data_IF_303077970501
#
_entry.id   IF_303077970501
#
_cell.length_a   1.000
_cell.length_b   1.000
_cell.length_c   1.000
_cell.angle_alpha   90.00
_cell.angle_beta   90.00
_cell.angle_gamma   90.00
#
_symmetry.space_group_name_H-M   'P 1'
#
loop_
_entity.id
_entity.type
_entity.pdbx_description
1 polymer ?
#
# COMPACT_ATOMS: atom_id res chain seq x y z
N UNK A 1 23.82 -2.43 -3.20
CA UNK A 1 22.37 -2.32 -2.71
C UNK A 1 22.05 -0.71 -2.09
N UNK A 2 22.38 -0.56 -0.89
CA UNK A 2 21.84 0.55 -0.07
C UNK A 2 21.64 1.95 -0.76
N UNK A 3 22.82 2.06 -0.99
CA UNK A 3 22.87 3.65 -2.44
C UNK A 3 21.73 3.43 -3.37
N UNK A 4 21.23 2.73 -4.57
CA UNK A 4 19.71 2.17 -4.79
C UNK A 4 18.86 2.53 -4.34
N UNK A 5 18.59 1.59 -2.94
CA UNK A 5 17.49 2.16 -2.08
C UNK A 5 17.39 3.44 -1.86
N UNK A 6 18.55 4.18 -1.05
CA UNK A 6 18.24 6.05 -0.82
C UNK A 6 18.04 6.12 -1.78
N UNK A 7 18.73 5.96 -2.84
CA UNK A 7 18.83 6.96 -3.64
C UNK A 7 16.83 7.26 -4.84
N UNK A 8 16.35 6.10 -4.77
CA UNK A 8 15.03 5.33 -4.83
C UNK A 8 13.86 6.27 -4.24
N UNK A 9 14.51 6.28 -2.08
CA UNK A 9 13.29 7.07 -1.21
C UNK A 9 13.36 8.18 -1.30
N UNK A 10 14.68 8.64 -2.22
CA UNK A 10 15.39 10.60 -2.12
C UNK A 10 13.89 11.29 -3.42
N UNK A 11 14.22 10.29 -4.81
CA UNK A 11 13.60 10.38 -5.86
C UNK A 11 12.49 10.27 -5.71
N UNK A 12 11.73 9.21 -4.56
CA UNK A 12 10.37 9.60 -4.35
C UNK A 12 9.63 10.38 -3.93
N UNK A 13 10.16 10.63 -2.49
CA UNK A 13 10.04 12.17 -2.09
C UNK A 13 9.56 12.92 -2.79
N UNK A 14 10.70 13.49 -3.45
CA UNK A 14 10.92 14.90 -4.43
C UNK A 14 10.14 14.75 -5.35
N UNK A 15 9.44 13.39 -5.83
CA UNK A 15 8.86 13.64 -7.05
C UNK A 15 7.28 13.40 -6.55
N UNK A 16 7.14 13.07 -4.75
CA UNK A 16 5.74 13.44 -4.49
C UNK A 16 5.64 14.89 -4.28
N UNK A 17 7.10 15.44 -3.89
CA UNK A 17 6.53 17.27 -3.47
C UNK A 17 6.15 17.64 -5.08
N UNK A 18 6.83 17.15 -6.00
CA UNK A 18 6.94 17.86 -7.54
C UNK A 18 5.80 17.62 -8.12
N UNK A 19 5.03 16.82 -7.80
CA UNK A 19 3.26 16.20 -8.34
C UNK A 19 2.30 16.77 -7.33
N UNK A 20 2.60 16.98 -5.96
CA UNK A 20 1.64 17.94 -5.57
C UNK A 20 2.00 19.21 -5.88
N UNK A 21 2.35 20.08 -5.89
CA UNK A 21 3.11 21.49 -6.51
C UNK A 21 1.87 21.41 -7.87
N UNK A 22 2.12 20.31 -8.55
CA UNK A 22 1.80 20.52 -10.20
C UNK A 22 0.37 20.52 -9.63
N UNK A 23 0.02 19.27 -9.04
CA UNK A 23 -2.04 19.24 -8.69
C UNK A 23 -2.17 20.59 -8.03
N UNK A 24 -1.38 21.40 -6.75
CA UNK A 24 -2.12 22.39 -6.45
C UNK A 24 -2.38 23.68 -7.37
N UNK A 25 -1.81 23.92 -8.28
CA UNK A 25 -1.69 25.09 -9.36
C UNK A 25 -2.76 24.24 -10.57
N UNK A 26 -3.02 23.20 -10.44
CA UNK A 26 -4.14 22.47 -11.56
C UNK A 26 -5.59 22.24 -11.27
N UNK A 27 -6.20 22.54 -12.00
CA UNK A 27 -7.65 21.82 -11.81
C UNK A 27 -7.93 20.14 -10.99
N UNK A 28 -7.16 20.10 -10.99
CA UNK A 28 -7.29 18.31 -10.61
C UNK A 28 -7.60 18.28 -8.61
N UNK A 29 -8.54 17.93 -8.51
CA UNK A 29 -9.22 17.42 -7.02
C UNK A 29 -8.03 16.35 -7.03
N UNK A 30 -7.54 16.80 -5.44
CA UNK A 30 -7.06 15.48 -4.30
C UNK A 30 -7.30 14.53 -3.92
N UNK A 31 -8.98 14.75 -3.95
CA UNK A 31 -9.83 13.59 -3.99
C UNK A 31 -10.34 12.80 -4.92
N UNK A 32 -10.30 13.10 -6.39
CA UNK A 32 -10.35 12.43 -7.25
C UNK A 32 -9.21 11.56 -7.95
N UNK A 33 -8.30 12.31 -7.92
CA UNK A 33 -6.86 11.66 -8.54
C UNK A 33 -5.76 12.45 -7.40
N UNK A 34 -4.81 11.36 -7.21
CA UNK A 34 -3.41 11.63 -6.31
C UNK A 34 -2.31 11.98 -7.07
N UNK A 35 -1.96 13.17 -7.67
CA UNK A 35 -1.02 12.54 -9.10
C UNK A 35 0.60 12.09 -7.54
N UNK A 36 0.77 12.70 -6.63
CA UNK A 36 1.55 11.82 -5.78
C UNK A 36 1.89 10.44 -5.67
N UNK A 37 0.96 10.01 -5.56
CA UNK A 37 0.71 8.63 -6.07
C UNK A 37 1.32 7.83 -7.16
N UNK A 38 1.79 8.45 -8.69
CA UNK A 38 2.78 8.05 -9.47
C UNK A 38 4.35 8.42 -9.14
N UNK A 39 4.54 8.84 -7.80
CA UNK A 39 6.27 8.95 -7.34
C UNK A 39 6.74 7.70 -7.22
N UNK A 40 6.30 6.60 -6.73
CA UNK A 40 6.85 5.90 -6.99
C UNK A 40 7.40 5.22 -8.47
N UNK A 41 6.41 5.20 -8.89
CA UNK A 41 6.57 4.41 -10.04
C UNK A 41 7.72 5.07 -11.15
N UNK A 42 7.70 6.72 -11.37
CA UNK A 42 8.48 7.49 -11.93
C UNK A 42 9.79 7.49 -11.35
N UNK A 43 9.93 7.21 -10.14
CA UNK A 43 11.59 6.80 -9.53
C UNK A 43 12.27 5.81 -9.89
N UNK A 44 11.53 4.54 -10.56
CA UNK A 44 11.41 3.65 -10.55
C UNK A 44 12.33 3.86 -12.33
N UNK A 45 11.48 4.77 -13.38
CA UNK A 45 11.46 5.21 -14.38
C UNK A 45 13.17 5.73 -14.37
N UNK A 46 13.13 6.72 -13.59
CA UNK A 46 14.26 7.18 -13.26
C UNK A 46 16.00 6.55 -12.96
N UNK A 47 15.53 6.03 -12.49
CA UNK A 47 16.58 4.95 -11.77
C UNK A 47 17.04 4.23 -13.01
N UNK A 48 16.35 3.17 -14.05
CA UNK A 48 16.48 2.61 -14.95
C UNK A 48 17.61 3.88 -15.72
N UNK A 49 17.73 4.53 -16.13
CA UNK A 49 18.97 6.23 -16.87
C UNK A 49 20.09 5.75 -15.84
N UNK A 50 20.33 5.84 -14.35
CA UNK A 50 21.16 5.65 -13.96
C UNK A 50 22.14 4.19 -13.68
N UNK A 51 21.08 2.79 -13.99
CA UNK A 51 21.50 2.02 -13.63
C UNK A 51 20.97 0.89 -14.51
N UNK A 52 22.10 0.18 -15.03
CA UNK A 52 21.52 -0.77 -16.10
C UNK A 52 20.80 -2.31 -15.89
N UNK A 53 20.99 -2.27 -14.18
CA UNK A 53 20.99 -3.47 -14.02
C UNK A 53 20.12 -3.32 -12.69
N UNK A 54 18.31 -3.07 -12.76
CA UNK A 54 17.44 -3.05 -11.53
C UNK A 54 17.03 -4.37 -11.28
N UNK A 55 16.88 -4.95 -10.09
CA UNK A 55 16.40 -6.27 -9.50
C UNK A 55 14.97 -5.93 -9.74
N UNK A 56 14.21 -5.11 -10.63
CA UNK A 56 12.83 -4.84 -10.91
C UNK A 56 12.07 -6.04 -11.32
N UNK A 57 11.46 -6.78 -10.79
CA UNK A 57 9.99 -7.59 -11.42
C UNK A 57 8.58 -6.80 -11.52
N UNK A 58 8.83 -6.88 -12.82
CA UNK A 58 6.89 -6.31 -13.12
C UNK A 58 6.38 -7.75 -14.02
N UNK A 59 5.41 -8.14 -13.26
CA UNK A 59 4.57 -8.91 -14.25
C UNK A 59 3.09 -8.51 -14.22
N UNK A 60 2.73 -8.39 -15.52
CA UNK A 60 1.27 -8.06 -15.62
C UNK A 60 0.31 -9.60 -16.19
N UNK A 61 0.61 -10.51 -16.28
CA UNK A 61 0.43 -11.60 -16.79
C UNK A 61 -1.29 -12.01 -16.12
N UNK A 62 -1.81 -12.27 -15.98
CA UNK A 62 -3.37 -12.82 -15.39
C UNK A 62 -3.05 -14.45 -16.06
N UNK A 63 -3.04 -15.50 -14.62
CA UNK A 63 -3.31 -16.64 -14.70
C UNK A 63 -4.55 -17.49 -14.07
N UNK A 64 -5.45 -17.96 -14.33
CA UNK A 64 -6.44 -18.52 -14.17
C UNK A 64 -6.34 -19.49 -12.45
N UNK A 65 -5.02 -19.75 -12.38
CA UNK A 65 -4.78 -20.57 -11.56
C UNK A 65 -4.22 -20.01 -9.98
N UNK A 66 -4.14 -18.54 -10.19
CA UNK A 66 -4.05 -17.39 -9.37
C UNK A 66 -5.38 -16.88 -8.67
N UNK A 67 -6.42 -17.27 -9.82
CA UNK A 67 -7.92 -16.70 -9.26
C UNK A 67 -8.00 -16.28 -7.57
N UNK A 68 -7.85 -17.33 -6.90
CA UNK A 68 -7.89 -17.39 -5.55
C UNK A 68 -6.89 -16.21 -4.75
N UNK A 69 -5.79 -16.16 -5.35
CA UNK A 69 -5.16 -15.19 -4.64
C UNK A 69 -5.76 -13.86 -5.60
N UNK A 70 -6.70 -13.61 -6.48
CA UNK A 70 -6.69 -12.19 -6.71
C UNK A 70 -7.73 -12.17 -5.89
N UNK A 71 -9.07 -12.92 -6.03
CA UNK A 71 -10.13 -12.97 -4.89
C UNK A 71 -9.61 -12.74 -3.54
N UNK A 72 -8.44 -13.52 -2.95
CA UNK A 72 -7.71 -13.43 -1.93
C UNK A 72 -7.19 -11.90 -1.39
N UNK A 73 -6.49 -11.29 -2.56
CA UNK A 73 -5.98 -9.72 -2.77
C UNK A 73 -7.10 -8.68 -2.53
N UNK A 74 -8.17 -8.87 -3.78
CA UNK A 74 -9.42 -7.98 -2.97
C UNK A 74 -10.62 -7.93 -2.23
N UNK A 75 -10.76 -9.13 -1.41
CA UNK A 75 -11.63 -9.35 -0.93
C UNK A 75 -11.43 -8.92 0.93
N UNK A 76 -10.17 -9.38 0.96
CA UNK A 76 -9.04 -9.36 2.43
C UNK A 76 -8.83 -7.97 3.23
N UNK A 77 -8.43 -7.26 2.27
CA UNK A 77 -8.35 -5.84 2.69
C UNK A 77 -10.28 -5.16 2.99
N UNK A 78 -10.92 -5.54 2.25
CA UNK A 78 -12.58 -4.85 2.67
C UNK A 78 -12.88 -5.40 3.56
N UNK A 79 -12.43 -6.98 4.10
CA UNK A 79 -13.25 -7.37 5.22
C UNK A 79 -12.39 -7.04 6.50
N UNK A 80 -10.96 -6.92 6.58
CA UNK A 80 -10.54 -6.12 7.77
C UNK A 80 -10.66 -5.26 8.06
N UNK A 81 -10.71 -4.15 7.20
CA UNK A 81 -11.71 -2.78 6.94
C UNK A 81 -12.64 -2.39 7.49
N UNK A 82 -13.43 -3.47 7.02
CA UNK A 82 -15.14 -3.98 7.61
C UNK A 82 -15.06 -4.25 9.21
N UNK A 83 -14.24 -4.98 9.23
CA UNK A 83 -13.94 -5.27 10.87
C UNK A 83 -13.88 -4.41 11.94
N UNK A 84 -12.48 -3.63 11.04
CA UNK A 84 -11.93 -2.22 11.64
C UNK A 84 -13.33 -1.23 11.79
N UNK A 85 -14.30 -1.04 11.15
CA UNK A 85 -15.72 -0.10 11.15
C UNK A 85 -16.16 -0.23 11.92
N UNK A 86 -16.50 -1.74 12.36
CA UNK A 86 -17.49 -2.39 13.28
C UNK A 86 -17.60 -2.27 14.81
N UNK A 87 -15.92 -3.01 14.91
CA UNK A 87 -15.70 -2.88 16.67
C UNK A 87 -15.15 -1.29 16.58
N UNK A 88 -14.31 -0.20 15.91
CA UNK A 88 -14.62 0.72 16.40
C UNK A 88 -16.01 1.70 16.96
N UNK A 89 -16.78 1.22 16.44
CA UNK A 89 -17.93 1.62 16.63
C UNK A 89 -18.74 1.15 17.90
N UNK A 90 -17.99 -0.04 18.07
CA UNK A 90 -18.46 -0.75 20.02
C UNK A 90 -17.74 0.17 20.83
N UNK A 91 -16.89 0.54 20.65
CA UNK A 91 -15.58 1.58 21.58
C UNK A 91 -16.21 2.96 21.41
N UNK A 92 -17.12 3.36 20.84
CA UNK A 92 -17.78 4.66 20.67
C UNK A 92 -16.92 5.53 19.99
N UNK A 93 -16.06 5.29 19.20
CA UNK A 93 -15.42 6.22 18.02
C UNK A 93 -16.61 6.56 17.07
N UNK A 94 -16.78 7.59 16.39
CA UNK A 94 -18.03 8.12 15.84
C UNK A 94 -17.17 7.86 13.89
N UNK A 95 -17.53 6.22 13.35
CA UNK A 95 -17.24 6.33 12.08
C UNK A 95 -18.17 6.41 10.91
N UNK A 96 -18.36 7.10 10.01
CA UNK A 96 -19.49 7.37 9.33
C UNK A 96 -19.36 6.94 8.11
N UNK A 97 -19.63 5.78 7.61
CA UNK A 97 -19.58 5.40 6.26
C UNK A 97 -19.70 6.65 4.92
N UNK A 98 -19.07 6.03 4.30
CA UNK A 98 -19.37 7.01 2.70
C UNK A 98 -21.05 7.31 2.67
N UNK A 99 -21.70 8.52 2.72
CA UNK A 99 -23.01 9.43 2.61
C UNK A 99 -23.72 8.50 0.74
N UNK A 100 -22.61 8.48 0.05
CA UNK A 100 -22.88 7.98 -1.60
C UNK A 100 -21.81 7.86 -2.14
N UNK A 101 -22.57 5.96 -2.30
CA UNK A 101 -21.38 5.15 -3.24
C UNK A 101 -21.20 5.89 -4.83
N UNK A 102 -22.57 6.45 -5.01
CA UNK A 102 -22.62 6.89 -6.12
C UNK A 102 -22.11 8.09 -6.86
N UNK A 103 -21.39 8.84 -6.04
CA UNK A 103 -20.34 9.65 -6.26
C UNK A 103 -19.05 9.24 -6.41
N UNK A 104 -18.69 7.82 -6.47
CA UNK A 104 -17.51 6.77 -7.27
C UNK A 104 -18.06 7.30 -8.60
N UNK A 105 -17.59 8.86 -9.14
CA UNK A 105 -17.13 8.85 -10.83
C UNK A 105 -16.16 7.73 -11.17
N UNK A 106 -16.39 7.50 -12.94
CA UNK A 106 -15.63 7.02 -13.08
C UNK A 106 -14.07 7.30 -13.06
N UNK A 107 -13.49 8.78 -13.13
CA UNK A 107 -12.47 9.26 -12.77
C UNK A 107 -12.11 9.26 -11.56
N UNK A 108 -12.81 8.86 -10.55
CA UNK A 108 -11.96 8.42 -9.05
C UNK A 108 -11.52 7.07 -9.30
N UNK A 109 -12.64 6.11 -9.42
CA UNK A 109 -12.18 4.79 -9.75
C UNK A 109 -10.97 5.00 -10.36
N UNK A 110 -10.52 5.40 -11.65
CA UNK A 110 -9.47 5.29 -12.68
C UNK A 110 -8.31 5.76 -12.27
N UNK A 111 -8.45 6.85 -11.36
CA UNK A 111 -7.57 7.40 -10.28
C UNK A 111 -6.84 6.57 -9.66
N UNK A 112 -7.59 6.09 -8.57
CA UNK A 112 -7.04 5.20 -7.68
C UNK A 112 -6.68 3.45 -8.09
N UNK A 113 -7.12 3.28 -9.65
CA UNK A 113 -6.68 1.98 -10.49
C UNK A 113 -4.76 2.33 -10.90
N UNK A 114 -4.87 3.78 -11.48
CA UNK A 114 -3.31 4.27 -11.34
C UNK A 114 -2.62 4.55 -10.80
N UNK A 115 -3.73 4.95 -9.15
CA UNK A 115 -2.54 5.39 -8.02
C UNK A 115 -2.05 3.90 -7.29
N UNK A 116 -2.82 3.19 -7.36
CA UNK A 116 -2.52 1.56 -6.58
C UNK A 116 -1.52 0.89 -7.48
N UNK A 117 -1.65 1.19 -8.61
CA UNK A 117 -0.53 0.38 -9.60
C UNK A 117 0.72 1.01 -9.60
N UNK A 118 0.84 2.32 -9.76
CA UNK A 118 1.94 3.00 -9.57
C UNK A 118 2.88 2.72 -8.57
N UNK A 119 1.93 2.95 -7.13
CA UNK A 119 2.46 2.67 -6.18
C UNK A 119 3.47 1.31 -6.31
N UNK A 120 2.69 0.46 -6.12
CA UNK A 120 2.97 -1.19 -6.31
C UNK A 120 4.24 -1.14 -7.37
N UNK A 121 3.98 -0.72 -8.50
CA UNK A 121 5.47 -0.63 -9.23
C UNK A 121 6.64 0.01 -8.87
N UNK A 122 6.95 0.78 -7.69
CA UNK A 122 8.08 1.01 -6.59
C UNK A 122 8.23 0.65 -5.60
N UNK A 123 6.93 0.34 -4.79
CA UNK A 123 7.01 -0.67 -3.83
C UNK A 123 7.34 -2.51 -4.00
N UNK A 124 6.75 -2.93 -4.69
CA UNK A 124 6.56 -4.43 -4.98
C UNK A 124 7.29 -5.13 -6.10
N UNK A 125 7.91 -4.01 -7.08
CA UNK A 125 8.32 -4.75 -8.17
C UNK A 125 9.37 -3.99 -8.20
N UNK A 126 9.91 -3.48 -7.53
CA UNK A 126 11.44 -2.76 -6.98
C UNK A 126 11.80 -2.62 -5.88
N UNK A 127 11.51 -1.72 -4.40
CA UNK A 127 12.34 -1.62 -3.48
C UNK A 127 11.98 -3.13 -2.80
N UNK A 128 11.00 -3.73 -2.53
CA UNK A 128 11.28 -5.12 -1.82
C UNK A 128 11.96 -5.83 -2.70
N UNK A 129 12.28 -6.45 -3.69
CA UNK A 129 12.84 -6.91 -4.53
C UNK A 129 14.43 -6.63 -4.47
N UNK A 130 14.81 -5.22 -4.10
CA UNK A 130 15.72 -5.08 -4.35
C UNK A 130 16.55 -5.71 -3.04
N UNK A 131 15.31 -4.70 -1.43
CA UNK A 131 15.88 -5.20 -0.14
C UNK A 131 16.33 -6.98 -0.43
N UNK A 132 15.39 -7.89 -0.61
CA UNK A 132 15.41 -9.18 -0.69
C UNK A 132 16.95 -9.85 -1.33
N UNK A 133 17.27 -9.10 -2.15
CA UNK A 133 18.88 -9.48 -2.40
C UNK A 133 19.72 -10.08 -1.45
N UNK A 134 19.39 -9.19 0.17
CA UNK A 134 20.55 -9.01 1.22
C UNK A 134 19.58 -9.83 2.41
N UNK A 135 18.23 -9.90 2.28
CA UNK A 135 17.40 -10.04 3.70
C UNK A 135 16.65 -11.16 3.07
N UNK A 136 15.98 -11.65 3.85
CA UNK A 136 14.51 -12.37 3.80
C UNK A 136 13.18 -11.92 3.29
N UNK A 137 12.94 -12.00 2.72
CA UNK A 137 11.18 -11.52 2.36
C UNK A 137 10.21 -11.13 3.35
N UNK A 138 10.27 -11.61 4.46
CA UNK A 138 9.80 -11.41 6.03
C UNK A 138 10.35 -9.93 6.32
N UNK A 139 12.02 -9.14 6.43
CA UNK A 139 13.06 -8.60 6.49
C UNK A 139 12.16 -7.25 5.34
N UNK A 140 12.59 -7.76 4.75
CA UNK A 140 12.12 -7.13 3.26
C UNK A 140 10.56 -6.28 3.04
N UNK A 141 9.67 -7.19 3.44
CA UNK A 141 8.49 -6.91 3.53
C UNK A 141 8.17 -6.01 4.67
N UNK A 142 8.94 -6.02 5.80
CA UNK A 142 8.52 -5.04 7.18
C UNK A 142 9.49 -3.80 6.66
N UNK A 143 10.55 -3.65 5.95
CA UNK A 143 10.98 -2.41 5.58
C UNK A 143 10.58 -2.13 4.46
N UNK A 144 9.98 -2.32 3.27
CA UNK A 144 8.74 -1.67 2.46
C UNK A 144 7.79 -1.39 2.95
N UNK A 145 7.13 -2.12 4.18
CA UNK A 145 5.84 -1.58 4.45
C UNK A 145 6.00 0.34 5.44
N UNK A 146 7.59 -0.15 6.79
CA UNK A 146 8.06 1.06 7.16
C UNK A 146 8.03 2.03 6.24
N UNK A 147 8.70 2.11 5.10
CA UNK A 147 9.37 2.96 4.34
C UNK A 147 7.79 4.28 3.30
N UNK A 148 6.96 2.67 3.29
CA UNK A 148 5.57 3.09 2.46
C UNK A 148 4.67 3.69 3.52
N UNK A 149 4.69 3.23 4.63
CA UNK A 149 3.83 4.23 5.83
C UNK A 149 4.35 5.36 5.84
N UNK A 150 5.80 5.60 6.24
CA UNK A 150 6.61 7.12 6.48
C UNK A 150 6.11 8.03 4.91
N UNK A 151 6.57 7.78 3.87
CA UNK A 151 6.30 8.18 3.03
C UNK A 151 4.91 9.31 2.89
N UNK A 152 3.73 8.47 3.59
CA UNK A 152 2.94 9.63 3.83
C UNK A 152 2.77 10.47 4.85
N UNK A 153 3.64 11.66 4.47
CA UNK A 153 4.10 12.56 5.23
C UNK A 153 2.59 13.66 5.78
N UNK A 154 1.53 13.47 4.67
CA UNK A 154 0.41 14.51 5.28
C UNK A 154 -0.27 13.29 6.50
N UNK A 155 0.07 12.19 6.69
CA UNK A 155 -0.72 11.69 7.91
C UNK A 155 -0.01 12.12 9.12
N UNK A 156 1.13 12.60 9.35
CA UNK A 156 1.84 13.06 10.60
C UNK A 156 0.88 14.25 11.43
N UNK A 157 0.17 14.87 11.05
CA UNK A 157 -0.37 16.19 11.37
C UNK A 157 -1.53 15.72 12.25
N UNK A 158 -2.08 14.13 11.98
CA UNK A 158 -3.09 13.45 12.64
C UNK A 158 -2.56 12.91 14.23
N UNK A 159 -1.51 13.40 14.06
CA UNK A 159 -0.47 12.67 15.53
C UNK A 159 -0.02 11.63 16.05
N UNK A 160 0.67 11.32 16.81
CA UNK A 160 1.74 10.28 16.90
C UNK A 160 0.98 8.71 16.84
N UNK A 161 -0.15 8.85 17.85
CA UNK A 161 -0.81 7.71 17.98
C UNK A 161 -1.34 7.28 17.00
N UNK A 162 -1.85 7.95 15.67
CA UNK A 162 -2.14 8.42 14.80
C UNK A 162 -0.74 7.22 13.77
N UNK A 163 0.16 7.49 13.42
CA UNK A 163 1.06 6.90 12.97
C UNK A 163 1.87 5.65 13.71
N UNK A 164 1.70 5.52 14.71
CA UNK A 164 1.34 4.02 15.05
C UNK A 164 0.40 3.35 14.82
N UNK A 165 -0.87 3.56 14.45
CA UNK A 165 -1.61 2.44 14.07
C UNK A 165 -1.29 2.48 12.82
N UNK A 166 -1.12 3.63 12.01
CA UNK A 166 -1.38 3.64 10.48
C UNK A 166 0.10 2.90 10.23
N UNK A 167 1.70 2.93 10.89
CA UNK A 167 2.62 2.15 10.69
C UNK A 167 2.47 0.60 11.14
N UNK A 168 1.81 0.39 11.86
CA UNK A 168 1.60 -1.47 12.18
C UNK A 168 0.57 -1.74 10.85
N UNK A 169 -0.31 -1.05 10.41
CA UNK A 169 -0.98 -0.90 9.21
C UNK A 169 -0.26 -1.50 8.19
N UNK A 170 0.51 -0.10 7.70
CA UNK A 170 1.14 -0.64 6.37
C UNK A 170 2.62 -1.31 6.78
N UNK A 171 2.79 -1.91 7.76
CA UNK A 171 3.47 -3.64 7.40
C UNK A 171 3.10 -4.16 7.25
N UNK A 172 1.64 -4.61 8.12
CA UNK A 172 0.87 -5.79 8.19
C UNK A 172 0.79 -5.88 6.88
N UNK A 173 0.09 -5.17 6.15
CA UNK A 173 -0.43 -4.76 4.55
C UNK A 173 1.10 -5.68 3.38
N UNK A 174 1.69 -4.96 4.17
CA UNK A 174 3.25 -5.38 3.39
C UNK A 174 3.57 -6.70 3.16
N UNK A 175 3.87 -7.37 4.65
CA UNK A 175 3.46 -8.87 4.88
C UNK A 175 2.71 -9.44 3.90
N UNK A 176 1.48 -9.40 4.06
CA UNK A 176 0.25 -9.57 3.69
C UNK A 176 0.39 -9.94 2.15
N UNK A 177 0.59 -8.85 1.32
CA UNK A 177 1.07 -8.27 0.16
C UNK A 177 2.52 -8.96 -0.30
N UNK A 178 3.07 -9.11 0.60
CA UNK A 178 4.53 -10.21 0.22
C UNK A 178 4.36 -11.38 0.27
N UNK A 179 3.28 -12.07 0.96
CA UNK A 179 3.05 -13.59 1.16
C UNK A 179 2.33 -13.94 -0.22
N UNK A 180 0.99 -13.12 -0.47
CA UNK A 180 0.16 -13.35 -1.59
C UNK A 180 1.09 -13.40 -2.74
N UNK A 181 2.24 -12.54 -3.11
CA UNK A 181 2.98 -12.89 -4.31
C UNK A 181 4.06 -13.87 -4.30
N UNK A 182 4.17 -14.46 -3.30
CA UNK A 182 4.70 -15.90 -3.43
C UNK A 182 4.32 -16.95 -4.46
N UNK A 183 5.44 -17.27 -5.26
CA UNK A 183 5.16 -18.19 -6.25
C UNK A 183 3.95 -17.74 -7.59
N UNK A 184 4.60 -16.31 -7.82
CA UNK A 184 3.43 -15.93 -8.85
C UNK A 184 4.24 -15.15 -9.79
N UNK A 185 5.75 -14.84 -9.67
CA UNK A 185 6.78 -14.52 -10.55
C UNK A 185 6.52 -12.59 -9.98
N UNK A 186 6.10 -12.54 -8.63
CA UNK A 186 5.94 -11.36 -8.45
C UNK A 186 4.74 -10.30 -9.61
N UNK A 187 3.74 -11.20 -9.29
CA UNK A 187 2.05 -10.45 -10.30
C UNK A 187 2.20 -9.07 -9.84
N UNK A 188 2.40 -8.19 -10.47
CA UNK A 188 1.91 -6.82 -10.47
C UNK A 188 0.17 -7.03 -10.24
N UNK A 189 -0.48 -7.53 -10.94
CA UNK A 189 -2.18 -7.72 -10.91
C UNK A 189 -2.61 -7.93 -9.23
N UNK A 190 -1.89 -8.90 -8.55
CA UNK A 190 -2.07 -9.37 -7.10
C UNK A 190 -1.61 -8.07 -6.28
N UNK A 191 -0.75 -7.33 -6.38
CA UNK A 191 -0.52 -6.00 -5.41
C UNK A 191 -1.31 -5.14 -5.75
N UNK A 192 -1.56 -4.58 -7.00
CA UNK A 192 -2.37 -3.66 -7.30
C UNK A 192 -3.59 -3.67 -6.94
N UNK A 193 -4.42 -5.02 -7.17
CA UNK A 193 -6.39 -5.30 -6.57
C UNK A 193 -6.00 -5.43 -5.02
N UNK A 194 -5.05 -5.91 -4.79
CA UNK A 194 -4.73 -5.41 -3.03
C UNK A 194 -4.67 -3.86 -2.30
N UNK A 195 -3.61 -3.13 -3.15
CA UNK A 195 -3.59 -2.12 -2.72
C UNK A 195 -5.23 -1.60 -3.39
N UNK A 196 -5.68 -1.37 -4.39
CA UNK A 196 -7.17 -0.95 -4.81
C UNK A 196 -7.93 -1.12 -3.64
N UNK A 197 -8.04 -2.22 -3.54
CA UNK A 197 -8.96 -2.63 -2.52
C UNK A 197 -8.87 -2.00 -1.19
N UNK A 198 -7.47 -1.39 -0.53
CA UNK A 198 -7.49 -0.83 0.68
C UNK A 198 -7.85 0.68 -0.11
N UNK A 199 -7.68 0.83 -1.14
CA UNK A 199 -8.29 2.78 -1.32
C UNK A 199 -9.39 3.01 -1.22
N UNK A 200 -10.19 1.83 -1.56
CA UNK A 200 -11.93 1.80 -2.10
C UNK A 200 -12.34 1.62 -0.44
N UNK A 201 -11.60 0.42 0.21
CA UNK A 201 -12.29 0.48 1.91
C UNK A 201 -12.23 2.16 2.70
N UNK A 202 -11.05 2.81 2.15
CA UNK A 202 -10.89 4.07 2.96
C UNK A 202 -11.89 4.85 2.82
N UNK A 203 -12.30 5.11 1.02
CA UNK A 203 -13.40 5.49 0.30
C UNK A 203 -14.54 5.42 1.29
N UNK A 204 -15.15 3.90 1.19
CA UNK A 204 -16.25 3.24 1.83
C UNK A 204 -16.33 3.84 3.41
N UNK A 205 -15.57 3.13 4.15
CA UNK A 205 -15.54 3.01 5.70
C UNK A 205 -15.48 4.00 6.27
N UNK A 206 -14.04 5.29 5.88
CA UNK A 206 -13.37 6.01 6.45
C UNK A 206 -13.67 7.64 6.29
N UNK A 207 -14.47 7.98 5.57
CA UNK A 207 -14.65 9.13 5.15
C UNK A 207 -13.97 10.29 6.05
N UNK A 208 -14.56 10.54 7.37
CA UNK A 208 -14.31 11.43 8.42
C UNK A 208 -13.28 11.01 9.77
N UNK A 209 -13.31 9.57 9.38
CA UNK A 209 -12.14 8.57 9.97
C UNK A 209 -10.98 8.51 9.98
N UNK A 210 -10.31 8.61 8.70
CA UNK A 210 -9.35 8.62 8.12
C UNK A 210 -8.21 9.58 8.78
N UNK A 211 -9.05 10.32 9.37
CA UNK A 211 -8.04 11.14 10.83
C UNK A 211 -7.99 10.39 12.38
N UNK A 212 -8.77 10.09 12.53
CA UNK A 212 -8.89 9.20 13.89
C UNK A 212 -8.01 8.58 14.84
N UNK A 213 -7.00 8.89 15.21
CA UNK A 213 -6.10 8.54 16.18
C UNK A 213 -6.40 6.83 16.69
N UNK A 214 -7.72 6.73 17.32
CA UNK A 214 -8.05 5.95 17.66
C UNK A 214 -8.94 4.41 16.55
N UNK A 215 -8.88 4.88 15.64
CA UNK A 215 -9.70 4.47 14.70
C UNK A 215 -8.41 3.61 14.11
N UNK A 216 -7.62 4.29 13.94
CA UNK A 216 -6.25 3.83 13.03
C UNK A 216 -5.23 3.09 13.85
N UNK A 217 -5.71 3.12 14.87
CA UNK A 217 -4.82 2.06 15.97
C UNK A 217 -5.46 1.14 16.09
N UNK A 218 -6.51 0.64 16.09
CA UNK A 218 -7.84 -0.41 16.01
C UNK A 218 -7.52 -1.84 14.73
N UNK A 219 -7.45 -0.76 13.81
CA UNK A 219 -7.21 -1.03 12.37
C UNK A 219 -5.68 -1.44 12.10
N UNK A 220 -4.58 -1.06 13.06
CA UNK A 220 -2.80 -1.44 13.06
C UNK A 220 -3.41 -2.44 13.27
N UNK A 221 -3.75 -2.88 14.47
CA UNK A 221 -3.76 -3.94 15.44
C UNK A 221 -4.95 -5.14 14.80
N UNK A 222 -6.18 -4.94 13.97
CA UNK A 222 -6.79 -5.89 13.17
C UNK A 222 -6.28 -6.50 12.11
N UNK A 223 -4.95 -5.11 11.21
CA UNK A 223 -4.35 -6.03 10.21
C UNK A 223 -2.93 -6.76 11.06
N UNK A 224 -2.61 -6.55 12.01
CA UNK A 224 -1.50 -6.83 12.59
C UNK A 224 -1.99 -8.75 12.70
N UNK A 225 -3.19 -9.06 13.31
CA UNK A 225 -3.32 -10.38 13.57
C UNK A 225 -3.10 -11.26 12.45
N UNK A 226 -3.73 -11.59 11.39
CA UNK A 226 -3.51 -12.15 9.91
C UNK A 226 -2.12 -12.57 9.75
N UNK A 227 -1.40 -11.04 9.77
CA UNK A 227 0.29 -11.05 9.42
C UNK A 227 1.11 -11.65 10.66
N UNK A 228 0.66 -11.71 11.82
CA UNK A 228 1.28 -13.05 12.85
C UNK A 228 1.45 -14.29 12.35
N UNK A 229 -0.22 -14.60 12.37
CA UNK A 229 -0.36 -15.52 12.10
C UNK A 229 0.26 -16.31 10.61
N UNK A 230 0.17 -15.75 9.65
CA UNK A 230 1.23 -16.05 8.48
C UNK A 230 2.60 -16.11 9.23
N UNK A 231 3.36 -15.04 9.92
CA UNK A 231 4.76 -15.46 10.42
C UNK A 231 4.57 -16.68 11.09
N UNK A 232 3.93 -17.08 12.14
CA UNK A 232 3.63 -18.01 12.99
C UNK A 232 3.69 -19.07 12.29
N UNK A 233 2.80 -19.52 11.92
CA UNK A 233 2.60 -20.58 10.81
C UNK A 233 3.49 -20.68 9.37
N UNK A 234 4.45 -20.10 9.09
CA UNK A 234 4.88 -20.20 8.20
C UNK A 234 6.59 -20.03 8.43
N UNK A 235 7.32 -19.81 9.63
CA UNK A 235 8.29 -19.52 10.21
C UNK A 235 9.56 -19.04 9.11
N UNK A 236 10.12 -19.97 9.18
CA UNK A 236 11.89 -20.01 8.07
C UNK A 236 10.97 -20.20 6.46
N UNK A 237 9.77 -20.80 6.14
CA UNK A 237 9.03 -21.25 4.93
C UNK A 237 8.78 -19.65 4.39
N UNK A 238 8.37 -18.26 5.37
CA UNK A 238 8.22 -17.25 4.47
C UNK A 238 9.47 -16.84 3.66
N UNK A 239 10.43 -17.36 3.50
CA UNK A 239 11.37 -17.01 2.51
C UNK A 239 11.59 -17.65 1.50
N UNK A 240 10.67 -18.77 1.49
CA UNK A 240 10.75 -19.74 0.19
C UNK A 240 9.27 -19.18 -1.44
N UNK A 241 10.10 -17.87 -2.12
CA UNK A 241 9.42 -17.30 -3.34
C UNK A 241 9.54 -18.60 -4.25
#
# INVERSE_FOLDING_TARGET
>A
MISKIVFFIVLTLLLTIVFAVIQQNSSLSFERISLPQLAPAFAVIILYFFYKNLPSKVNFNIDIVLIPKYLTAFLLPIALFGLAYFLTKQIGVEVKPAENLKQLVPIMLTGMVIGAFAEEIGWRSYLQPTIENEYSPLKASIFTGLIWGLWHIGHYKNGVLFMIGFLLFTVSASILISWLLRETSSSLIIAGLFHLAINLSFLIFFKNSMTDAKFMLVNGLIWLLPALILILTLGQNFSKT
#
